data_IF_639676659821
#
_entry.id   IF_639676659821
#
_cell.length_a   1.000
_cell.length_b   1.000
_cell.length_c   1.000
_cell.angle_alpha   90.00
_cell.angle_beta   90.00
_cell.angle_gamma   90.00
#
_symmetry.space_group_name_H-M   'P 1'
#
loop_
_entity.id
_entity.type
_entity.pdbx_description
1 polymer ?
#
# COMPACT_ATOMS: atom_id res chain seq x y z
N UNK A 1 -41.89 36.76 12.70
CA UNK A 1 -42.48 37.81 13.61
C UNK A 1 -42.45 39.70 13.48
N UNK A 2 -41.30 39.72 12.71
CA UNK A 2 -41.58 41.64 13.18
C UNK A 2 -42.18 41.99 11.76
N UNK A 3 -42.67 41.72 11.30
CA UNK A 3 -43.94 42.49 10.12
C UNK A 3 -44.80 42.51 10.42
N UNK A 4 -45.52 40.90 10.94
CA UNK A 4 -46.54 40.89 11.84
C UNK A 4 -46.74 41.54 13.00
N UNK A 5 -45.53 41.90 14.06
CA UNK A 5 -45.65 42.78 14.61
C UNK A 5 -46.05 44.20 13.87
N UNK A 6 -45.28 44.74 13.31
CA UNK A 6 -45.46 46.08 12.53
C UNK A 6 -46.88 46.49 11.77
N UNK A 7 -47.30 45.30 11.68
CA UNK A 7 -49.11 45.22 11.20
C UNK A 7 -50.06 45.17 12.23
N UNK A 8 -49.39 44.62 13.86
CA UNK A 8 -50.63 45.24 14.66
C UNK A 8 -50.64 46.38 14.71
N UNK A 9 -52.16 46.84 15.15
CA UNK A 9 -52.54 47.89 15.19
C UNK A 9 -52.57 48.77 16.75
N UNK A 10 -51.82 49.67 17.34
CA UNK A 10 -51.94 50.31 18.32
C UNK A 10 -53.22 51.61 18.92
N UNK A 11 -53.44 51.67 17.68
CA UNK A 11 -54.44 52.99 17.53
C UNK A 11 -55.62 52.21 16.50
N UNK A 12 -56.81 52.75 16.86
CA UNK A 12 -57.95 52.56 16.36
C UNK A 12 -58.78 53.12 15.02
N UNK A 13 -58.66 52.64 14.09
CA UNK A 13 -59.11 53.26 13.10
C UNK A 13 -59.97 54.21 12.82
N UNK A 14 -60.39 55.82 12.10
CA UNK A 14 -60.96 56.66 12.46
C UNK A 14 -62.20 56.10 11.49
N UNK A 15 -63.68 55.95 12.13
CA UNK A 15 -64.74 55.56 11.80
C UNK A 15 -65.46 56.79 11.23
N UNK A 16 -64.80 56.73 9.68
CA UNK A 16 -65.27 58.18 8.97
C UNK A 16 -67.09 57.57 8.76
N UNK A 17 -68.01 56.98 9.18
CA UNK A 17 -68.82 56.74 8.82
C UNK A 17 -70.04 57.45 9.94
N UNK A 18 -70.47 58.98 9.68
CA UNK A 18 -71.19 59.41 10.56
C UNK A 18 -72.88 58.37 10.04
N UNK A 19 -73.80 58.33 11.17
CA UNK A 19 -74.68 57.79 10.92
C UNK A 19 -75.56 58.63 11.11
N UNK A 20 -77.05 58.46 11.30
CA UNK A 20 -78.04 58.93 11.31
C UNK A 20 -78.22 60.53 12.39
N UNK A 21 -76.60 60.58 12.99
CA UNK A 21 -76.34 61.65 13.98
C UNK A 21 -76.01 63.13 13.00
N UNK A 22 -76.98 63.80 13.53
CA UNK A 22 -76.90 64.82 12.54
C UNK A 22 -75.74 66.13 13.27
N UNK A 23 -74.62 66.64 12.69
CA UNK A 23 -73.29 67.22 13.34
C UNK A 23 -73.75 68.38 12.48
N UNK A 24 -73.30 69.33 13.28
CA UNK A 24 -73.12 70.31 12.06
C UNK A 24 -72.28 70.68 11.54
N UNK A 25 -72.21 71.63 10.31
CA UNK A 25 -71.04 71.66 9.57
C UNK A 25 -69.43 71.90 9.69
N UNK A 26 -69.20 72.63 11.04
CA UNK A 26 -68.23 72.80 11.70
C UNK A 26 -67.61 72.02 12.52
N UNK A 27 -68.41 71.02 13.28
CA UNK A 27 -68.09 69.81 13.81
C UNK A 27 -67.43 68.93 12.87
N UNK A 28 -68.49 68.65 11.71
CA UNK A 28 -68.21 67.65 10.51
C UNK A 28 -67.00 67.41 10.24
N UNK A 29 -66.39 69.18 9.67
CA UNK A 29 -65.04 69.50 9.09
C UNK A 29 -63.84 69.73 9.96
N UNK A 30 -64.27 69.13 11.17
CA UNK A 30 -62.95 69.11 12.61
C UNK A 30 -62.91 68.04 12.45
N UNK A 31 -63.93 66.90 12.77
CA UNK A 31 -63.93 65.21 12.77
C UNK A 31 -63.25 64.99 11.07
N UNK A 32 -63.10 65.56 10.33
CA UNK A 32 -62.21 64.76 8.91
C UNK A 32 -61.23 65.52 8.87
N UNK A 33 -60.49 66.51 9.42
CA UNK A 33 -59.13 67.18 9.79
C UNK A 33 -58.61 65.81 10.53
N UNK A 34 -59.52 65.67 11.92
CA UNK A 34 -58.67 64.71 13.00
C UNK A 34 -58.44 63.52 12.83
N UNK A 35 -59.53 62.95 11.87
CA UNK A 35 -59.41 61.48 11.04
C UNK A 35 -58.24 61.20 9.83
N UNK A 36 -58.47 62.71 8.60
CA UNK A 36 -57.14 62.62 7.74
C UNK A 36 -56.09 62.62 8.56
N UNK A 37 -55.60 63.70 10.11
CA UNK A 37 -54.78 63.42 10.40
C UNK A 37 -54.20 62.60 11.15
N UNK A 38 -54.77 61.73 11.65
CA UNK A 38 -54.48 60.45 12.19
C UNK A 38 -54.04 59.24 10.94
N UNK A 39 -54.75 59.60 9.97
CA UNK A 39 -54.25 58.65 8.75
C UNK A 39 -53.37 58.99 7.82
N UNK A 40 -52.67 60.23 7.81
CA UNK A 40 -51.25 60.75 7.54
C UNK A 40 -50.78 60.76 8.24
N UNK A 41 -50.53 60.50 9.65
CA UNK A 41 -49.35 60.88 10.35
C UNK A 41 -48.85 59.19 11.41
N UNK A 42 -49.75 58.34 11.13
CA UNK A 42 -49.72 57.03 11.88
C UNK A 42 -50.28 55.80 10.52
N UNK A 43 -51.20 55.97 10.37
CA UNK A 43 -51.56 54.75 9.69
C UNK A 43 -51.13 54.41 8.30
N UNK A 44 -50.90 55.84 7.41
CA UNK A 44 -49.87 55.15 6.06
C UNK A 44 -48.62 55.72 6.32
N UNK A 45 -48.26 56.02 7.32
CA UNK A 45 -46.66 55.99 7.32
C UNK A 45 -46.53 54.38 8.16
N UNK A 46 -47.42 53.77 9.14
CA UNK A 46 -46.61 52.48 9.13
C UNK A 46 -46.68 51.50 8.27
N UNK A 47 -47.94 52.03 7.58
CA UNK A 47 -48.01 50.94 5.99
C UNK A 47 -46.95 51.20 5.14
N UNK A 48 -46.60 52.21 5.09
CA UNK A 48 -45.50 52.76 3.96
C UNK A 48 -43.94 51.89 4.36
N UNK A 49 -43.82 52.09 5.64
CA UNK A 49 -42.75 50.98 6.74
C UNK A 49 -42.77 49.77 6.46
N UNK A 50 -44.03 49.32 6.75
CA UNK A 50 -44.41 48.07 6.03
C UNK A 50 -44.23 47.50 4.85
N UNK A 51 -44.67 48.35 3.75
CA UNK A 51 -44.71 48.20 2.32
C UNK A 51 -42.90 47.76 2.31
N UNK A 52 -42.18 48.71 3.03
CA UNK A 52 -40.41 48.86 2.74
C UNK A 52 -40.06 47.54 3.04
N UNK A 53 -40.45 46.90 4.18
CA UNK A 53 -39.64 45.83 5.11
C UNK A 53 -40.40 44.26 4.38
N UNK A 54 -41.34 44.77 3.96
CA UNK A 54 -41.56 43.71 3.14
C UNK A 54 -41.09 43.78 1.81
N UNK A 55 -40.50 44.82 1.05
CA UNK A 55 -39.92 45.11 0.02
C UNK A 55 -38.40 44.29 -0.20
N UNK A 56 -37.60 44.75 0.99
CA UNK A 56 -36.13 44.71 1.43
C UNK A 56 -36.29 43.18 1.37
N UNK A 57 -36.90 42.37 2.45
CA UNK A 57 -37.19 40.86 2.14
C UNK A 57 -37.24 40.27 0.90
N UNK A 58 -38.71 40.51 0.59
CA UNK A 58 -38.56 39.95 -1.08
C UNK A 58 -36.97 40.55 -2.06
N UNK A 59 -36.29 41.24 -2.15
CA UNK A 59 -35.29 41.53 -2.99
C UNK A 59 -34.52 40.74 -2.12
N UNK A 60 -33.86 40.18 -0.92
CA UNK A 60 -32.91 39.34 0.00
C UNK A 60 -33.45 38.29 -0.43
N UNK A 61 -35.05 37.87 -0.41
CA UNK A 61 -34.86 36.38 -0.76
C UNK A 61 -34.65 36.34 -2.26
N UNK A 62 -35.25 36.99 -3.09
CA UNK A 62 -34.93 36.71 -4.57
C UNK A 62 -33.10 36.52 -4.97
N UNK A 63 -32.20 37.39 -4.02
CA UNK A 63 -30.72 37.32 -4.20
C UNK A 63 -30.61 36.14 -3.80
N UNK A 64 -31.11 35.79 -2.48
CA UNK A 64 -30.59 34.33 -2.20
C UNK A 64 -30.82 32.95 -3.14
N UNK A 65 -32.29 33.09 -3.10
CA UNK A 65 -32.86 32.43 -4.68
C UNK A 65 -31.67 32.18 -6.10
N UNK A 66 -31.40 33.33 -6.28
CA UNK A 66 -30.69 33.58 -7.51
C UNK A 66 -29.11 33.02 -7.53
N UNK A 67 -28.69 32.89 -6.06
CA UNK A 67 -27.29 32.26 -5.40
C UNK A 67 -27.32 30.65 -5.52
N UNK A 68 -28.52 30.35 -4.77
CA UNK A 68 -29.07 28.66 -4.41
C UNK A 68 -29.22 27.99 -6.00
N UNK A 69 -29.59 29.17 -7.09
CA UNK A 69 -29.90 28.20 -8.15
C UNK A 69 -28.58 28.18 -8.90
N UNK A 70 -27.51 29.19 -8.61
CA UNK A 70 -26.17 29.01 -9.55
C UNK A 70 -25.23 27.69 -8.51
N UNK A 71 -25.29 27.82 -7.41
CA UNK A 71 -24.68 26.99 -6.41
C UNK A 71 -24.97 25.18 -6.63
N UNK A 72 -26.50 25.30 -7.21
CA UNK A 72 -26.99 24.01 -7.54
C UNK A 72 -26.49 23.28 -8.90
N UNK A 73 -26.66 24.55 -10.16
CA UNK A 73 -25.68 24.29 -11.00
C UNK A 73 -23.99 23.71 -11.03
N UNK A 74 -23.75 24.15 -10.25
CA UNK A 74 -22.23 24.18 -9.96
C UNK A 74 -22.07 22.65 -9.48
N UNK A 75 -23.31 22.32 -8.55
CA UNK A 75 -22.87 20.76 -7.85
C UNK A 75 -23.24 19.57 -8.61
N UNK A 76 -24.21 20.10 -9.88
CA UNK A 76 -24.66 19.37 -10.83
C UNK A 76 -23.34 19.29 -11.94
N UNK A 77 -22.62 20.34 -12.39
CA UNK A 77 -21.91 19.89 -13.27
C UNK A 77 -20.32 19.41 -12.49
N UNK A 78 -20.38 19.60 -11.26
CA UNK A 78 -19.25 18.62 -10.29
C UNK A 78 -19.37 17.46 -10.23
N UNK A 79 -20.64 16.89 -9.82
CA UNK A 79 -21.15 15.46 -9.89
C UNK A 79 -21.05 15.09 -11.52
N UNK A 80 -21.11 15.23 -12.54
CA UNK A 80 -21.24 15.14 -14.00
C UNK A 80 -19.40 14.69 -13.88
N UNK A 81 -18.60 16.02 -13.52
CA UNK A 81 -17.25 15.68 -13.88
C UNK A 81 -16.88 14.41 -12.92
N UNK A 82 -17.33 13.75 -11.43
CA UNK A 82 -17.39 13.21 -10.57
C UNK A 82 -17.38 11.43 -11.22
N UNK A 83 -18.82 11.82 -11.87
CA UNK A 83 -19.37 10.08 -12.12
C UNK A 83 -18.17 9.84 -13.51
N UNK A 84 -17.94 10.99 -14.16
CA UNK A 84 -17.16 10.61 -15.40
C UNK A 84 -15.80 10.50 -15.22
N UNK A 85 -15.83 10.93 -14.07
CA UNK A 85 -13.74 10.55 -13.64
C UNK A 85 -14.01 9.11 -12.59
N UNK A 86 -15.26 8.84 -12.21
CA UNK A 86 -15.21 7.56 -11.86
C UNK A 86 -15.36 6.26 -13.21
N UNK A 87 -16.24 6.53 -14.40
CA UNK A 87 -16.34 5.76 -15.08
C UNK A 87 -15.38 5.48 -15.82
N UNK A 88 -14.10 6.39 -15.95
CA UNK A 88 -12.86 6.25 -16.65
C UNK A 88 -11.84 5.75 -15.52
N UNK A 89 -12.29 5.90 -14.54
CA UNK A 89 -11.06 4.69 -12.77
C UNK A 89 -11.36 3.56 -13.66
N UNK A 90 -13.11 3.34 -13.44
CA UNK A 90 -13.47 1.75 -13.64
C UNK A 90 -13.21 1.23 -15.02
N UNK A 91 -12.99 1.81 -16.06
CA UNK A 91 -12.40 1.10 -16.91
C UNK A 91 -10.85 0.97 -16.82
N UNK A 92 -9.96 1.83 -16.26
CA UNK A 92 -8.82 1.75 -16.33
C UNK A 92 -8.25 0.60 -15.06
N UNK A 93 -9.13 0.03 -14.18
CA UNK A 93 -9.51 -0.71 -13.64
C UNK A 93 -9.47 -1.85 -13.84
N UNK A 94 -10.62 -1.99 -15.06
CA UNK A 94 -11.05 -3.22 -15.86
C UNK A 94 -9.29 -3.79 -17.35
N UNK A 95 -8.85 -2.78 -17.94
CA UNK A 95 -7.58 -2.67 -17.87
C UNK A 95 -6.50 -3.44 -17.58
N UNK A 96 -5.98 -2.97 -16.74
CA UNK A 96 -5.35 -3.36 -15.30
C UNK A 96 -5.51 -4.44 -15.11
N UNK A 97 -6.83 -5.40 -14.46
CA UNK A 97 -7.17 -6.55 -14.30
C UNK A 97 -7.08 -7.47 -14.90
N UNK A 98 -7.69 -7.21 -16.66
CA UNK A 98 -7.11 -8.27 -17.57
C UNK A 98 -5.73 -8.39 -18.05
N UNK A 99 -4.92 -7.14 -18.09
CA UNK A 99 -3.53 -7.40 -18.29
C UNK A 99 -2.49 -8.11 -17.02
N UNK A 100 -3.70 -7.85 -15.67
CA UNK A 100 -2.74 -8.94 -14.25
C UNK A 100 -3.40 -10.16 -14.21
N UNK A 101 -4.74 -10.75 -14.89
CA UNK A 101 -5.05 -11.86 -15.37
C UNK A 101 -3.93 -12.86 -16.34
N UNK A 102 -3.96 -11.68 -17.74
CA UNK A 102 -2.41 -12.12 -18.88
C UNK A 102 -1.12 -12.66 -18.11
N UNK A 103 -0.75 -11.56 -17.56
CA UNK A 103 0.59 -12.04 -16.56
C UNK A 103 0.58 -13.15 -15.60
N UNK A 104 -0.48 -13.42 -14.51
CA UNK A 104 -0.97 -13.90 -14.15
C UNK A 104 -0.63 -15.84 -14.41
N UNK A 105 -1.38 -15.82 -15.57
CA UNK A 105 -1.55 -17.30 -16.74
C UNK A 105 0.24 -17.25 -17.37
N UNK A 106 0.79 -16.09 -17.66
CA UNK A 106 1.97 -16.50 -18.72
C UNK A 106 3.18 -17.06 -16.95
N UNK A 107 2.99 -16.49 -15.95
CA UNK A 107 3.98 -16.65 -15.09
C UNK A 107 3.55 -18.20 -14.80
N UNK A 108 2.23 -18.75 -14.42
CA UNK A 108 2.20 -19.67 -14.16
C UNK A 108 2.67 -21.08 -15.53
N UNK A 109 2.26 -20.59 -16.65
CA UNK A 109 2.52 -21.56 -17.56
C UNK A 109 4.65 -21.50 -17.64
N UNK A 110 5.44 -20.33 -17.26
CA UNK A 110 6.50 -20.19 -16.91
C UNK A 110 6.75 -21.24 -15.69
N UNK A 111 5.94 -21.20 -14.90
CA UNK A 111 6.54 -21.62 -13.28
C UNK A 111 6.27 -23.43 -13.91
N UNK A 112 5.22 -24.18 -14.83
CA UNK A 112 4.85 -25.14 -15.07
C UNK A 112 6.06 -25.35 -15.82
N UNK A 113 6.83 -24.68 -16.61
CA UNK A 113 7.53 -25.17 -17.08
C UNK A 113 9.29 -25.09 -17.12
N UNK A 114 9.28 -24.69 -15.63
CA UNK A 114 10.45 -24.65 -14.64
C UNK A 114 10.74 -26.30 -14.21
N UNK A 115 9.17 -26.27 -13.66
CA UNK A 115 8.51 -27.96 -13.20
C UNK A 115 9.03 -28.71 -13.98
N UNK A 116 8.89 -28.27 -15.17
CA UNK A 116 8.82 -30.03 -16.54
C UNK A 116 10.31 -29.93 -16.64
N UNK A 117 10.97 -28.38 -16.94
CA UNK A 117 12.81 -28.83 -17.03
C UNK A 117 13.69 -29.37 -15.75
N UNK A 118 12.95 -28.65 -14.81
CA UNK A 118 13.47 -29.10 -13.18
C UNK A 118 14.02 -30.38 -13.41
N UNK A 119 15.42 -31.13 -13.63
CA UNK A 119 15.73 -32.22 -13.67
C UNK A 119 14.98 -32.92 -11.75
N UNK A 120 14.00 -33.24 -11.99
CA UNK A 120 13.89 -33.58 -10.44
C UNK A 120 14.78 -34.83 -10.48
N UNK A 121 16.15 -34.73 -9.33
CA UNK A 121 17.07 -35.92 -9.07
C UNK A 121 16.29 -37.20 -8.97
N UNK A 122 15.72 -38.25 -9.38
CA UNK A 122 15.11 -39.26 -9.21
C UNK A 122 15.54 -39.80 -7.66
N UNK A 123 14.70 -40.65 -6.88
CA UNK A 123 15.28 -40.60 -5.91
C UNK A 123 16.11 -41.82 -6.03
N UNK A 124 16.16 -42.21 -7.06
CA UNK A 124 17.84 -43.46 -7.36
C UNK A 124 18.90 -42.48 -7.42
N UNK A 125 18.84 -41.60 -8.95
CA UNK A 125 19.89 -40.52 -9.48
C UNK A 125 20.57 -39.92 -7.83
N UNK A 126 19.57 -39.13 -7.02
CA UNK A 126 20.28 -38.51 -5.96
C UNK A 126 20.95 -39.59 -5.20
N UNK A 127 20.27 -41.06 -4.74
CA UNK A 127 21.09 -41.61 -3.70
C UNK A 127 22.53 -42.32 -4.80
N UNK A 128 22.32 -42.22 -5.89
CA UNK A 128 23.78 -42.74 -6.88
C UNK A 128 24.68 -41.41 -6.74
N UNK A 129 24.11 -40.20 -6.17
CA UNK A 129 24.78 -38.77 -6.59
C UNK A 129 25.74 -39.18 -5.03
N UNK A 130 25.34 -39.51 -3.62
CA UNK A 130 25.46 -39.44 -2.53
C UNK A 130 26.27 -40.88 -2.44
N UNK A 131 26.21 -41.98 -3.06
CA UNK A 131 27.23 -43.22 -3.64
C UNK A 131 28.54 -42.10 -3.78
N UNK A 132 28.38 -41.41 -5.25
CA UNK A 132 30.02 -40.98 -5.99
C UNK A 132 30.19 -39.78 -5.09
N UNK A 133 29.89 -39.45 -4.72
CA UNK A 133 30.37 -38.47 -3.55
C UNK A 133 31.14 -38.76 -2.21
N UNK A 134 30.46 -40.31 -1.59
CA UNK A 134 31.50 -40.89 -0.79
C UNK A 134 32.48 -41.75 -1.28
N UNK A 135 32.73 -42.13 -2.68
CA UNK A 135 33.79 -42.81 -3.43
C UNK A 135 34.39 -41.51 -3.39
N UNK A 136 34.44 -40.30 -4.28
CA UNK A 136 35.45 -39.26 -4.05
C UNK A 136 36.24 -38.80 -3.18
N UNK A 137 35.58 -38.84 -1.82
CA UNK A 137 36.18 -38.85 -0.71
C UNK A 137 37.23 -40.25 -0.12
N UNK A 138 36.48 -40.85 -0.51
CA UNK A 138 37.64 -42.52 -0.17
C UNK A 138 38.80 -42.19 -1.21
N UNK A 139 38.68 -42.67 -2.28
CA UNK A 139 39.64 -42.07 -3.67
C UNK A 139 40.73 -41.00 -2.94
N UNK A 140 40.33 -39.60 -2.73
CA UNK A 140 41.27 -38.46 -2.15
C UNK A 140 42.09 -39.32 -0.69
N UNK A 141 41.18 -39.80 0.15
CA UNK A 141 42.15 -40.34 1.49
C UNK A 141 42.87 -41.33 0.93
N UNK A 142 42.76 -42.25 0.41
CA UNK A 142 43.68 -43.17 -0.94
C UNK A 142 44.73 -42.32 -1.52
N UNK A 143 44.43 -41.37 -2.25
CA UNK A 143 45.74 -40.78 -2.64
C UNK A 143 46.77 -40.35 -1.43
N UNK A 144 46.18 -39.74 -0.36
CA UNK A 144 46.75 -39.34 0.60
C UNK A 144 47.83 -40.16 1.25
N UNK A 145 47.45 -41.24 1.54
CA UNK A 145 47.67 -42.24 2.63
C UNK A 145 48.94 -43.04 1.44
N UNK A 146 48.57 -43.01 -0.18
CA UNK A 146 49.81 -43.80 -1.18
C UNK A 146 50.99 -42.73 -1.10
N UNK A 147 50.41 -41.60 -1.23
CA UNK A 147 51.90 -39.92 -0.65
C UNK A 147 52.43 -40.27 0.35
N UNK A 148 51.78 -40.37 1.50
CA UNK A 148 52.73 -40.59 2.25
C UNK A 148 52.91 -42.25 2.67
N UNK A 149 52.96 -43.18 2.05
CA UNK A 149 53.52 -44.26 1.80
C UNK A 149 54.98 -44.17 0.68
N UNK A 150 54.43 -43.55 -0.24
CA UNK A 150 55.66 -43.28 -1.46
C UNK A 150 57.01 -42.50 -0.45
N UNK A 151 56.95 -41.55 0.36
CA UNK A 151 57.64 -40.52 0.82
C UNK A 151 58.62 -41.59 2.33
N UNK A 152 57.53 -42.52 2.97
CA UNK A 152 58.45 -43.49 3.71
C UNK A 152 59.24 -44.01 3.41
N UNK A 153 58.49 -45.32 2.04
CA UNK A 153 59.54 -45.88 1.61
C UNK A 153 60.67 -45.08 0.86
N UNK A 154 61.05 -43.98 0.46
CA UNK A 154 61.89 -42.66 0.25
C UNK A 154 62.95 -42.97 1.56
N UNK A 155 62.20 -42.73 2.57
CA UNK A 155 63.08 -42.58 3.67
C UNK A 155 63.47 -43.60 4.20
N UNK A 156 63.14 -45.16 3.83
CA UNK A 156 63.38 -46.10 4.19
C UNK A 156 64.44 -47.00 3.49
N UNK A 157 64.59 -46.36 2.43
CA UNK A 157 66.04 -46.96 1.02
C UNK A 157 67.04 -45.55 1.67
N UNK A 158 66.54 -44.75 2.10
CA UNK A 158 67.91 -43.81 2.32
C UNK A 158 68.17 -44.61 3.86
N UNK A 159 67.50 -44.70 5.01
CA UNK A 159 68.38 -45.50 5.68
C UNK A 159 69.01 -46.72 5.77
N UNK A 160 68.24 -47.69 4.21
CA UNK A 160 69.01 -48.50 4.10
C UNK A 160 70.42 -48.72 3.33
N UNK A 161 70.15 -47.66 2.53
CA UNK A 161 71.72 -46.71 1.90
C UNK A 161 72.93 -46.70 2.80
N UNK A 162 72.50 -45.57 4.39
CA UNK A 162 73.03 -45.60 5.04
C UNK A 162 73.26 -46.56 6.16
N UNK A 163 72.69 -47.40 6.26
CA UNK A 163 73.31 -48.92 7.15
C UNK A 163 74.03 -49.67 6.56
N UNK A 164 73.92 -50.18 5.15
CA UNK A 164 74.66 -50.95 4.60
C UNK A 164 75.99 -50.15 4.38
N UNK A 165 75.94 -48.37 4.04
CA UNK A 165 77.58 -47.92 4.15
C UNK A 165 78.04 -47.88 5.43
N UNK A 166 77.03 -48.24 6.41
CA UNK A 166 77.56 -48.37 8.05
C UNK A 166 78.13 -49.88 7.94
N UNK A 167 77.66 -50.90 8.01
CA UNK A 167 78.00 -52.05 7.65
C UNK A 167 79.28 -52.20 6.90
N UNK A 168 79.49 -51.48 5.33
CA UNK A 168 80.40 -52.10 5.46
C UNK A 168 81.89 -51.33 5.55
N UNK A 169 81.69 -50.78 6.77
CA UNK A 169 82.80 -50.02 7.40
C UNK A 169 82.55 -51.26 8.83
N UNK A 170 82.21 -51.85 8.85
CA UNK A 170 82.12 -53.25 10.52
C UNK A 170 82.25 -54.37 9.52
N UNK A 171 83.42 -54.15 8.75
CA UNK A 171 84.08 -55.83 8.15
C UNK A 171 84.22 -56.55 9.45
N UNK A 172 83.55 -57.40 9.62
CA UNK A 172 83.41 -58.42 11.00
C UNK A 172 84.03 -59.57 9.95
N UNK A 173 85.55 -59.72 9.67
CA UNK A 173 86.29 -61.02 8.82
C UNK A 173 86.33 -61.77 9.84
N UNK A 174 84.96 -62.92 9.92
CA UNK A 174 85.17 -64.15 10.29
C UNK A 174 86.31 -65.06 10.55
N UNK A 175 87.24 -65.08 11.17
CA UNK A 175 88.08 -65.87 10.66
C UNK A 175 88.07 -66.99 10.40
N UNK A 176 88.92 -67.73 10.02
CA UNK A 176 88.81 -69.44 8.46
C UNK A 176 88.24 -70.36 9.51
N UNK A 177 88.53 -70.21 10.80
CA UNK A 177 88.39 -71.29 12.06
C UNK A 177 86.94 -70.80 12.41
N UNK A 178 86.04 -69.98 12.44
CA UNK A 178 85.32 -69.62 12.59
C UNK A 178 83.73 -69.66 11.87
N UNK A 179 84.22 -69.57 10.45
CA UNK A 179 83.74 -70.05 9.32
C UNK A 179 83.32 -71.95 9.16
N UNK A 180 84.76 -72.20 9.43
CA UNK A 180 84.81 -73.91 9.76
C UNK A 180 84.01 -74.23 10.41
N UNK A 181 84.03 -74.01 12.20
CA UNK A 181 83.02 -74.21 13.51
C UNK A 181 81.72 -73.92 12.36
N UNK A 182 81.53 -72.73 11.83
CA UNK A 182 79.45 -72.28 12.08
C UNK A 182 78.88 -73.08 10.83
N UNK A 183 80.09 -73.80 9.83
CA UNK A 183 78.88 -74.72 8.95
C UNK A 183 79.27 -76.18 9.27
N UNK A 184 80.41 -76.56 10.05
CA UNK A 184 80.12 -78.00 11.20
C UNK A 184 78.82 -77.97 11.66
N UNK A 185 78.82 -76.24 12.49
CA UNK A 185 77.81 -76.68 13.12
C UNK A 185 75.87 -76.21 12.60
N UNK A 186 76.25 -76.22 11.30
CA UNK A 186 75.11 -75.69 11.03
C UNK A 186 74.67 -77.03 9.76
N UNK A 187 75.36 -78.37 9.75
CA UNK A 187 75.55 -79.30 8.88
C UNK A 187 75.92 -80.89 10.13
N UNK A 188 74.97 -80.31 11.36
CA UNK A 188 74.59 -81.27 12.71
C UNK A 188 72.83 -80.44 12.39
#
# INVERSE_FOLDING_TARGET
MYIKRLLRREVSQPITKIGSRSMSLSESLEFLYHATNIFRTQHFVQHDKVREEISKKVRALKALKTHLLKELDTLMETKKELRHTAEHLAEQYEDINDKQKELARRAEEALRLVNYKEPLMTSVERAEAEELKKMSIKIHDMQIRLEQLKKKSVQQIKHADVTESNEKRKEIVFTRSQEKATKETLSQ
#
